data_IF_437935077847
#
_entry.id   IF_437935077847
#
_cell.length_a   1.000
_cell.length_b   1.000
_cell.length_c   1.000
_cell.angle_alpha   90.00
_cell.angle_beta   90.00
_cell.angle_gamma   90.00
#
_symmetry.space_group_name_H-M   'P 1'
#
loop_
_entity.id
_entity.type
_entity.pdbx_description
1 polymer ?
#
# COMPACT_ATOMS: atom_id res chain seq x y z
N UNK A 1 17.12 -9.41 -0.74
CA UNK A 1 16.74 -8.22 -0.17
C UNK A 1 15.40 -7.93 0.54
N UNK A 2 15.59 -7.39 1.60
CA UNK A 2 14.50 -6.54 2.71
C UNK A 2 13.23 -5.87 1.72
N UNK A 3 12.15 -6.38 1.46
CA UNK A 3 11.25 -5.53 1.23
C UNK A 3 10.47 -4.38 1.93
N UNK A 4 11.14 -3.61 2.23
CA UNK A 4 10.63 -2.50 3.24
C UNK A 4 10.21 -1.20 2.41
N UNK A 5 8.88 -0.32 2.91
CA UNK A 5 8.95 0.60 2.35
C UNK A 5 9.16 1.73 3.37
N UNK A 6 10.31 2.38 1.98
CA UNK A 6 11.00 4.23 2.67
C UNK A 6 10.40 5.35 1.93
N UNK A 7 10.53 6.18 2.67
CA UNK A 7 10.18 7.37 2.26
C UNK A 7 10.53 8.01 1.49
N UNK A 8 11.84 7.47 0.69
CA UNK A 8 13.01 7.71 -0.71
C UNK A 8 12.07 6.71 -1.75
N UNK A 9 11.49 5.55 -1.61
CA UNK A 9 10.22 4.90 -2.38
C UNK A 9 9.07 5.70 -2.64
N UNK A 10 8.82 5.88 -1.40
CA UNK A 10 7.09 6.82 -1.85
C UNK A 10 7.47 8.37 -2.63
N UNK A 11 8.72 8.58 -2.05
CA UNK A 11 9.13 10.17 -3.07
C UNK A 11 9.39 9.63 -4.60
N UNK A 12 9.95 8.72 -4.77
CA UNK A 12 9.78 8.06 -6.12
C UNK A 12 9.05 7.87 -6.60
N UNK A 13 8.03 7.19 -6.11
CA UNK A 13 6.34 7.02 -6.56
C UNK A 13 5.20 8.06 -6.69
N UNK A 14 5.88 8.70 -6.11
CA UNK A 14 5.25 10.72 -6.12
C UNK A 14 5.76 11.05 -7.56
N UNK A 15 6.56 10.85 -7.72
CA UNK A 15 7.18 11.55 -9.36
C UNK A 15 6.38 10.26 -10.49
N UNK A 16 6.72 9.63 -10.39
CA UNK A 16 5.54 7.92 -11.18
C UNK A 16 4.11 8.63 -11.31
N UNK A 17 3.25 8.29 -10.20
CA UNK A 17 2.04 9.20 -10.42
C UNK A 17 1.52 10.39 -11.12
N UNK A 18 2.81 11.52 -10.69
CA UNK A 18 2.60 12.82 -11.68
C UNK A 18 2.83 12.36 -12.81
N UNK A 19 3.99 11.60 -13.33
CA UNK A 19 3.66 11.33 -14.62
C UNK A 19 2.54 10.34 -15.61
N UNK A 20 2.22 9.66 -14.45
CA UNK A 20 0.44 8.97 -14.79
C UNK A 20 -0.68 9.70 -14.79
N UNK A 21 -0.18 11.34 -14.71
CA UNK A 21 -1.37 12.00 -15.09
C UNK A 21 -2.25 11.75 -13.76
N UNK A 22 -1.93 11.56 -12.63
CA UNK A 22 -2.52 11.08 -10.70
C UNK A 22 -3.25 12.39 -10.80
N UNK A 23 -4.13 12.82 -9.89
CA UNK A 23 -4.39 13.91 -9.07
C UNK A 23 -3.84 14.42 -8.00
N UNK A 24 -3.26 15.25 -7.32
CA UNK A 24 -3.10 15.44 -6.03
C UNK A 24 -4.02 14.59 -5.06
N UNK A 25 -4.90 14.98 -5.52
CA UNK A 25 -6.10 14.50 -4.29
C UNK A 25 -5.77 12.76 -4.28
N UNK A 26 -5.58 12.14 -5.85
CA UNK A 26 -5.23 10.46 -5.64
C UNK A 26 -4.46 10.41 -5.25
N UNK A 27 -2.36 11.24 -5.18
CA UNK A 27 -1.54 11.17 -4.81
C UNK A 27 -1.57 10.58 -3.42
N UNK A 28 -1.93 12.21 -2.87
CA UNK A 28 -2.24 12.08 -1.17
C UNK A 28 -2.85 11.02 -0.95
N UNK A 29 -3.59 10.67 -1.14
CA UNK A 29 -4.63 9.26 -0.99
C UNK A 29 -3.68 8.09 -0.29
N UNK A 30 -3.19 7.97 -1.81
CA UNK A 30 -2.38 6.51 -1.81
C UNK A 30 -1.03 6.90 -1.33
N UNK A 31 -0.07 7.35 -1.19
CA UNK A 31 0.69 8.19 0.59
C UNK A 31 0.66 7.79 1.45
N UNK A 32 -1.46 8.17 2.11
CA UNK A 32 -1.76 8.05 3.50
C UNK A 32 -1.78 6.45 3.34
N UNK A 33 -2.48 5.91 2.52
CA UNK A 33 -2.95 4.45 2.52
C UNK A 33 -1.73 3.60 3.00
N UNK A 34 -0.44 3.72 1.87
CA UNK A 34 0.76 2.98 1.86
C UNK A 34 1.65 3.54 3.52
N UNK A 35 1.14 4.56 3.68
CA UNK A 35 1.54 4.72 5.39
C UNK A 35 0.85 4.22 6.55
N UNK A 36 -0.17 3.80 6.27
CA UNK A 36 -0.92 2.62 7.21
C UNK A 36 -0.67 1.17 6.68
N UNK A 37 -0.83 0.98 5.47
CA UNK A 37 0.53 -0.36 5.74
C UNK A 37 2.17 -0.46 6.42
N UNK A 38 2.33 0.82 5.69
CA UNK A 38 3.85 0.87 6.74
C UNK A 38 3.87 0.65 8.42
N UNK A 39 2.86 1.42 8.77
CA UNK A 39 2.75 1.35 9.93
C UNK A 39 2.31 -0.02 11.44
N UNK A 40 1.25 -0.76 10.28
CA UNK A 40 1.32 -2.25 10.18
C UNK A 40 2.84 -2.97 10.21
N UNK A 41 3.44 -3.00 9.02
CA UNK A 41 4.22 -3.84 9.22
C UNK A 41 5.58 -3.14 10.06
N UNK A 42 5.40 -1.76 10.97
CA UNK A 42 6.34 -1.65 11.95
C UNK A 42 7.90 -2.09 11.53
N UNK A 43 8.23 -2.28 10.39
CA UNK A 43 9.50 -2.13 9.93
C UNK A 43 10.05 -3.67 9.48
N UNK A 44 8.88 -4.41 9.55
CA UNK A 44 9.26 -5.47 9.16
C UNK A 44 9.24 -5.73 7.49
N UNK A 45 9.94 -6.21 7.43
CA UNK A 45 9.93 -6.63 5.50
C UNK A 45 8.39 -7.28 5.01
N UNK A 46 8.26 -6.58 3.69
CA UNK A 46 6.97 -7.49 3.19
C UNK A 46 7.15 -8.49 2.58
N UNK A 47 5.95 -9.26 2.71
CA UNK A 47 6.07 -10.57 2.19
C UNK A 47 4.45 -10.84 2.39
N UNK A 48 3.69 -11.68 1.48
CA UNK A 48 2.87 -12.42 1.02
C UNK A 48 1.64 -12.43 2.17
N UNK A 49 2.02 -12.95 3.26
CA UNK A 49 1.66 -13.24 4.44
C UNK A 49 1.15 -12.21 5.13
N UNK A 50 1.96 -11.23 5.44
CA UNK A 50 2.20 -10.15 6.17
C UNK A 50 1.17 -8.98 5.47
N UNK A 51 1.02 -9.30 4.22
CA UNK A 51 -0.53 -8.22 3.49
C UNK A 51 -1.56 -8.91 3.46
N UNK A 52 -1.77 -10.42 4.06
CA UNK A 52 -2.82 -11.01 3.64
C UNK A 52 -3.42 -10.80 5.61
N UNK A 53 -2.01 -10.40 6.60
CA UNK A 53 -2.71 -10.61 7.74
C UNK A 53 -3.03 -8.87 7.65
N UNK A 54 -2.12 -8.08 7.24
CA UNK A 54 -2.94 -6.55 7.25
C UNK A 54 -4.21 -6.63 6.72
N UNK A 55 -4.34 -6.94 5.36
CA UNK A 55 -5.96 -7.35 5.01
C UNK A 55 -7.03 -7.87 5.90
N UNK A 56 -6.43 -8.52 6.91
CA UNK A 56 -7.93 -9.61 7.94
C UNK A 56 -7.46 -7.93 9.06
N UNK A 57 -6.26 -7.58 9.92
CA UNK A 57 -6.60 -6.96 10.35
C UNK A 57 -7.32 -5.39 10.58
N UNK A 58 -7.89 -5.11 9.04
CA UNK A 58 -8.49 -4.05 8.47
C UNK A 58 -10.17 -4.39 8.70
N UNK A 59 -9.92 -5.62 9.06
CA UNK A 59 -11.68 -6.37 8.88
C UNK A 59 -12.17 -6.68 10.23
N UNK A 60 -10.77 -7.22 11.15
CA UNK A 60 -11.11 -7.41 12.72
C UNK A 60 -12.20 -6.96 13.40
N UNK A 61 -11.88 -5.41 13.26
CA UNK A 61 -12.54 -4.20 14.06
C UNK A 61 -14.01 -3.78 13.71
N UNK A 62 -14.23 -4.28 12.39
CA UNK A 62 -15.32 -3.29 11.76
C UNK A 62 -15.13 -1.84 11.63
N UNK A 63 -14.39 -1.57 12.05
CA UNK A 63 -13.91 -0.09 11.67
C UNK A 63 -13.89 0.50 10.36
N UNK A 64 -13.69 -0.48 9.40
CA UNK A 64 -13.72 0.22 8.25
C UNK A 64 -14.71 -0.25 7.07
N UNK A 65 -15.48 0.14 6.63
CA UNK A 65 -16.42 -0.83 5.42
C UNK A 65 -15.52 -1.39 4.38
N UNK A 66 -15.93 -2.28 3.43
CA UNK A 66 -15.33 -2.98 2.61
C UNK A 66 -14.49 -2.29 1.77
N UNK A 67 -15.55 -1.26 1.12
CA UNK A 67 -15.16 -0.47 -0.03
C UNK A 67 -13.61 0.76 0.41
N UNK A 68 -13.39 0.91 1.92
CA UNK A 68 -12.20 1.69 2.21
C UNK A 68 -11.06 0.56 2.03
N UNK A 69 -11.55 -0.58 2.63
CA UNK A 69 -10.15 -2.02 2.74
C UNK A 69 -9.99 -2.09 1.46
N UNK A 70 -10.57 -2.35 0.83
CA UNK A 70 -10.45 -2.02 -0.77
C UNK A 70 -10.05 -1.34 -1.27
N UNK A 71 -10.03 -0.03 -1.08
CA UNK A 71 -8.93 1.23 -1.07
C UNK A 71 -7.63 1.37 -1.05
N UNK A 72 -7.63 0.79 0.51
CA UNK A 72 -6.36 0.36 1.19
C UNK A 72 -5.18 -0.66 0.16
N UNK A 73 -6.21 -1.57 -0.02
CA UNK A 73 -5.54 -2.40 -0.71
C UNK A 73 -4.80 -2.31 -2.32
N UNK A 74 -5.48 -1.45 -3.01
CA UNK A 74 -5.82 -0.79 -4.16
C UNK A 74 -4.18 -0.15 -4.19
N UNK A 75 -4.19 0.57 -3.27
CA UNK A 75 -3.08 1.59 -2.60
C UNK A 75 -1.95 1.18 -3.05
N UNK A 76 -1.87 0.03 -2.10
CA UNK A 76 -0.73 -1.37 -1.41
C UNK A 76 -0.27 -1.95 -3.10
N UNK A 77 -1.50 -2.37 -3.92
CA UNK A 77 -1.16 -2.97 -4.98
C UNK A 77 -0.56 -2.51 -6.14
N UNK A 78 -1.18 -1.14 -6.50
CA UNK A 78 -0.76 0.22 -7.17
C UNK A 78 0.73 0.14 -6.77
N UNK A 79 1.33 0.16 -5.83
CA UNK A 79 2.94 0.42 -5.09
C UNK A 79 3.60 -1.02 -5.58
N UNK A 80 3.28 -2.03 -5.22
CA UNK A 80 3.71 -3.15 -5.98
C UNK A 80 4.07 -3.23 -7.01
N UNK A 81 2.70 -3.10 -7.92
CA UNK A 81 3.19 -2.45 -9.44
C UNK A 81 4.31 -2.27 -9.28
N UNK A 82 4.29 -0.91 -9.12
CA UNK A 82 5.62 0.17 -9.32
C UNK A 82 6.86 -0.18 -8.66
N UNK A 83 7.24 -0.77 -7.75
CA UNK A 83 8.20 -1.88 -7.11
C UNK A 83 8.45 -3.07 -8.11
N UNK A 84 8.08 -3.56 -8.44
CA UNK A 84 7.91 -5.30 -9.23
C UNK A 84 7.61 -6.24 -8.42
N UNK A 85 6.90 -5.50 -7.02
CA UNK A 85 6.85 -6.82 -6.28
C UNK A 85 5.58 -7.48 -6.43
N UNK A 86 5.06 -8.32 -7.39
CA UNK A 86 3.85 -8.63 -8.01
C UNK A 86 3.47 -9.93 -7.26
N UNK A 87 4.40 -10.38 -6.59
CA UNK A 87 3.57 -11.47 -5.65
C UNK A 87 3.62 -10.75 -4.12
N UNK A 88 3.78 -9.82 -4.31
CA UNK A 88 2.96 -9.63 -3.10
C UNK A 88 1.30 -9.13 -3.41
N UNK A 89 1.37 -8.84 -4.32
CA UNK A 89 -0.37 -8.28 -4.37
C UNK A 89 -1.37 -8.98 -3.88
N UNK A 90 -2.55 -8.74 -2.71
CA UNK A 90 -3.58 -9.08 -2.75
C UNK A 90 -4.82 -9.12 -3.69
N UNK A 91 -6.19 -9.65 -3.60
CA UNK A 91 -7.34 -9.67 -4.26
C UNK A 91 -7.88 -8.05 -3.17
N UNK A 92 -8.24 -7.86 -3.76
CA UNK A 92 -9.54 -6.65 -3.27
C UNK A 92 -11.08 -7.23 -3.39
#
# INVERSE_FOLDING_TARGET
MERTITEQMLGDYVIYLREEEKSAATISKYLCDLRKLTGYAAGRALDKGLVVAYKESLSVDGMYKASSINSFLVAANRFFEFMGWLDLKVKT
#
